data_IF_584457959076
#
_entry.id   IF_584457959076
#
_cell.length_a   1.000
_cell.length_b   1.000
_cell.length_c   1.000
_cell.angle_alpha   90.00
_cell.angle_beta   90.00
_cell.angle_gamma   90.00
#
_symmetry.space_group_name_H-M   'P 1'
#
loop_
_entity.id
_entity.type
_entity.pdbx_description
1 polymer ?
#
# COMPACT_ATOMS: atom_id res chain seq x y z
N UNK A 1 -28.75 32.24 -71.38
CA UNK A 1 -27.36 31.15 -71.07
C UNK A 1 -26.98 30.60 -69.49
N UNK A 2 -26.43 29.42 -69.44
CA UNK A 2 -26.39 29.03 -67.80
C UNK A 2 -25.68 29.52 -66.65
N UNK A 3 -25.98 29.52 -65.48
CA UNK A 3 -25.28 30.06 -64.47
C UNK A 3 -24.30 29.01 -63.94
N UNK A 4 -23.32 29.28 -63.47
CA UNK A 4 -22.55 28.41 -63.03
C UNK A 4 -22.09 29.43 -61.51
N UNK A 5 -22.32 28.21 -60.67
CA UNK A 5 -22.05 28.48 -59.17
C UNK A 5 -21.12 27.56 -58.67
N UNK A 6 -19.95 27.93 -58.30
CA UNK A 6 -19.04 27.10 -57.80
C UNK A 6 -19.14 26.65 -56.28
N UNK A 7 -19.55 25.54 -55.72
CA UNK A 7 -19.51 24.83 -54.68
C UNK A 7 -18.40 24.50 -54.70
N UNK A 8 -17.44 25.03 -53.28
CA UNK A 8 -16.16 24.61 -52.55
C UNK A 8 -16.65 23.28 -51.22
N UNK A 9 -16.61 22.04 -51.61
CA UNK A 9 -16.71 21.08 -50.44
C UNK A 9 -15.61 21.46 -49.76
N UNK A 10 -15.23 21.69 -48.64
CA UNK A 10 -14.42 21.36 -47.03
C UNK A 10 -14.46 20.22 -46.67
N UNK A 11 -14.02 19.12 -47.16
CA UNK A 11 -13.91 17.74 -46.22
C UNK A 11 -12.92 17.53 -45.40
N UNK A 12 -13.97 17.88 -43.99
CA UNK A 12 -12.75 17.94 -42.77
C UNK A 12 -12.77 15.95 -42.45
N UNK A 13 -11.18 15.98 -42.76
CA UNK A 13 -11.32 14.84 -41.92
C UNK A 13 -11.00 14.01 -40.71
N UNK A 14 -11.84 13.72 -39.90
CA UNK A 14 -11.47 13.29 -38.18
C UNK A 14 -10.66 12.35 -38.52
N UNK A 15 -9.72 12.73 -38.19
CA UNK A 15 -8.52 11.42 -37.59
C UNK A 15 -9.19 10.73 -36.12
N UNK A 16 -9.90 9.63 -36.05
CA UNK A 16 -10.25 8.76 -35.35
C UNK A 16 -8.78 7.83 -35.18
N UNK A 17 -7.71 8.69 -33.89
CA UNK A 17 -7.03 7.86 -33.08
C UNK A 17 -7.47 6.94 -32.25
N UNK A 18 -7.27 5.42 -32.84
CA UNK A 18 -7.45 4.31 -31.43
C UNK A 18 -6.66 4.75 -30.23
N UNK A 19 -7.85 5.12 -29.09
CA UNK A 19 -7.61 5.23 -28.01
C UNK A 19 -6.87 3.57 -27.55
N UNK A 20 -5.27 2.97 -27.67
CA UNK A 20 -5.15 2.11 -27.25
C UNK A 20 -5.16 1.53 -25.59
N UNK A 21 -6.31 0.96 -25.79
CA UNK A 21 -6.48 0.77 -24.14
C UNK A 21 -5.17 -0.34 -23.67
N UNK A 22 -4.37 0.13 -23.31
CA UNK A 22 -3.10 -0.52 -22.44
C UNK A 22 -3.76 -1.69 -21.82
N UNK A 23 -3.41 -3.01 -22.24
CA UNK A 23 -4.12 -4.60 -21.37
C UNK A 23 -3.57 -3.87 -19.92
N UNK A 24 -5.00 -4.06 -19.19
CA UNK A 24 -4.41 -3.76 -17.87
C UNK A 24 -3.74 -4.62 -17.62
N UNK A 25 -2.10 -4.53 -17.46
CA UNK A 25 -1.54 -5.41 -16.96
C UNK A 25 -1.97 -6.00 -15.51
N UNK A 26 -1.78 -7.02 -15.04
CA UNK A 26 -1.81 -7.12 -13.67
C UNK A 26 0.14 -6.94 -13.02
N UNK A 27 -0.05 -6.06 -12.14
CA UNK A 27 0.92 -6.28 -10.95
C UNK A 27 0.68 -7.15 -10.14
N UNK A 28 2.04 -7.61 -9.76
CA UNK A 28 2.36 -8.63 -8.54
C UNK A 28 3.37 -8.02 -7.69
N UNK A 29 2.76 -7.75 -6.64
CA UNK A 29 3.78 -7.03 -5.37
C UNK A 29 3.53 -8.19 -4.64
N UNK A 30 4.83 -9.21 -4.42
CA UNK A 30 4.85 -10.10 -3.33
C UNK A 30 6.26 -10.20 -2.09
N UNK A 31 6.26 -10.58 -1.91
CA UNK A 31 7.43 -9.96 -0.65
C UNK A 31 7.25 -10.42 0.71
N UNK A 32 8.36 -10.46 1.77
CA UNK A 32 8.49 -11.17 3.05
C UNK A 32 9.55 -11.10 3.71
N UNK A 33 9.86 -10.82 5.19
CA UNK A 33 10.92 -11.05 5.70
C UNK A 33 10.46 -9.98 7.18
N UNK A 34 12.27 -9.48 7.51
CA UNK A 34 11.67 -8.88 8.72
C UNK A 34 11.86 -7.15 8.56
N UNK A 35 11.02 -5.99 9.28
CA UNK A 35 11.62 -4.46 8.90
C UNK A 35 12.45 -3.90 10.02
N UNK A 36 12.42 -2.88 9.77
CA UNK A 36 13.11 -1.73 11.13
C UNK A 36 12.85 -0.45 11.09
N UNK A 37 11.82 0.24 12.00
CA UNK A 37 11.56 1.52 11.60
C UNK A 37 12.59 2.12 11.89
N UNK A 38 13.91 1.80 12.08
CA UNK A 38 15.21 2.36 12.33
C UNK A 38 14.94 3.61 13.81
N UNK A 39 13.85 3.25 14.44
CA UNK A 39 13.72 4.22 16.29
C UNK A 39 13.18 3.10 16.86
N UNK A 40 13.04 3.71 18.24
CA UNK A 40 12.91 3.46 19.11
C UNK A 40 11.46 4.15 19.32
N UNK A 41 10.37 3.23 18.71
CA UNK A 41 8.62 4.16 18.58
C UNK A 41 7.94 3.95 20.17
N UNK A 42 8.10 3.23 21.09
CA UNK A 42 7.18 3.67 22.45
C UNK A 42 8.53 3.22 23.61
N UNK A 43 9.75 3.52 23.47
CA UNK A 43 10.72 4.34 24.65
C UNK A 43 11.19 2.89 25.52
N UNK A 44 11.10 1.72 24.65
CA UNK A 44 11.78 0.68 25.70
C UNK A 44 13.26 0.57 25.56
N UNK A 45 14.02 1.53 24.69
CA UNK A 45 15.31 1.33 24.26
C UNK A 45 15.71 0.48 23.64
N UNK A 46 14.94 -0.03 22.65
CA UNK A 46 15.29 -0.82 21.69
C UNK A 46 15.19 -0.40 19.85
N UNK A 47 15.15 -0.65 18.93
CA UNK A 47 14.86 -0.07 17.69
C UNK A 47 13.46 -1.36 16.77
N UNK A 48 12.34 -0.46 16.62
CA UNK A 48 11.34 -1.49 16.42
C UNK A 48 11.25 -2.09 15.40
N UNK A 49 10.64 -2.77 14.76
CA UNK A 49 10.33 -3.76 13.39
C UNK A 49 9.07 -4.62 13.43
N UNK A 50 8.61 -5.22 12.44
CA UNK A 50 7.74 -6.31 12.23
C UNK A 50 8.63 -7.56 11.47
N UNK A 51 7.59 -8.86 11.42
CA UNK A 51 7.79 -9.57 10.37
C UNK A 51 6.49 -9.27 9.29
N UNK A 52 6.92 -9.16 8.11
CA UNK A 52 5.99 -8.84 7.27
C UNK A 52 5.90 -10.10 6.22
N UNK A 53 4.58 -9.83 5.61
CA UNK A 53 4.46 -11.33 3.97
C UNK A 53 3.60 -10.01 3.72
N UNK A 54 3.80 -10.65 2.20
CA UNK A 54 2.62 -9.93 1.26
C UNK A 54 2.73 -10.17 0.07
N UNK A 55 1.41 -11.14 -0.42
CA UNK A 55 1.28 -11.76 -2.04
C UNK A 55 0.23 -10.65 -2.24
N UNK A 56 0.02 -10.08 -3.38
CA UNK A 56 -1.09 -9.00 -4.06
C UNK A 56 -0.93 -8.74 -5.32
N UNK A 57 -2.10 -9.15 -6.24
CA UNK A 57 -2.35 -9.32 -7.37
C UNK A 57 -3.12 -7.53 -7.56
N UNK A 58 -2.77 -6.93 -8.47
CA UNK A 58 -3.44 -5.86 -8.91
C UNK A 58 -3.97 -5.30 -9.96
N UNK A 59 -5.00 -4.96 -10.15
CA UNK A 59 -5.70 -5.31 -11.73
C UNK A 59 -5.78 -3.41 -12.33
N UNK A 60 -4.86 -3.12 -13.06
CA UNK A 60 -4.91 -1.38 -13.67
C UNK A 60 -6.73 -1.02 -13.33
N UNK A 61 -7.65 -1.58 -13.11
CA UNK A 61 -9.24 -1.15 -12.77
C UNK A 61 -8.98 -0.60 -11.34
N UNK A 62 -7.92 -0.77 -10.42
CA UNK A 62 -8.23 -0.60 -9.08
C UNK A 62 -8.60 -1.58 -8.30
N UNK A 63 -8.80 -2.39 -8.31
CA UNK A 63 -9.24 -3.87 -8.02
C UNK A 63 -7.72 -4.68 -7.30
N UNK A 64 -7.62 -5.09 -6.36
CA UNK A 64 -6.57 -6.16 -6.02
C UNK A 64 -7.51 -7.29 -5.23
N UNK A 65 -6.28 -8.41 -5.38
CA UNK A 65 -6.19 -9.47 -4.54
C UNK A 65 -5.18 -10.08 -4.02
N UNK A 66 -5.84 -10.19 -2.40
CA UNK A 66 -4.13 -11.08 -2.13
C UNK A 66 -4.19 -10.89 -0.66
N UNK A 67 -3.29 -11.53 0.34
CA UNK A 67 -2.94 -11.00 1.70
C UNK A 67 -2.07 -10.31 2.23
N UNK A 68 -2.39 -9.85 3.48
CA UNK A 68 -1.01 -8.53 3.96
C UNK A 68 -1.16 -9.48 5.38
N UNK A 69 -0.01 -9.79 6.14
CA UNK A 69 1.04 -9.67 7.38
C UNK A 69 1.40 -8.55 7.67
N UNK A 70 1.71 -8.86 8.45
CA UNK A 70 2.30 -6.79 9.70
C UNK A 70 2.30 -7.90 11.12
N UNK A 71 3.22 -8.82 11.46
CA UNK A 71 3.34 -8.73 12.62
C UNK A 71 4.61 -8.20 13.67
N UNK A 72 4.07 -7.25 14.84
CA UNK A 72 5.43 -6.47 15.35
C UNK A 72 5.34 -7.57 16.38
N UNK A 73 4.71 -8.64 17.17
CA UNK A 73 4.48 -9.31 18.31
C UNK A 73 6.05 -9.67 18.39
N UNK A 74 6.77 -10.08 17.56
CA UNK A 74 7.86 -10.75 16.49
C UNK A 74 9.37 -10.51 17.28
N UNK A 75 9.69 -9.71 17.98
CA UNK A 75 10.80 -9.52 18.70
C UNK A 75 11.31 -8.34 19.89
N UNK A 76 10.09 -7.82 20.12
CA UNK A 76 9.86 -6.93 20.85
C UNK A 76 8.25 -6.84 21.60
N UNK A 77 8.07 -7.06 22.74
CA UNK A 77 7.06 -6.66 23.03
C UNK A 77 7.07 -5.07 22.97
N UNK A 78 6.68 -4.24 22.11
CA UNK A 78 6.48 -3.20 21.69
C UNK A 78 5.48 -2.34 23.11
N UNK A 79 5.54 -2.28 24.20
CA UNK A 79 5.13 -1.89 25.06
C UNK A 79 4.73 -0.42 25.37
N UNK A 80 3.97 -0.49 24.33
CA UNK A 80 3.53 1.20 24.55
C UNK A 80 3.17 1.59 22.71
N UNK A 81 2.76 0.73 21.79
CA UNK A 81 2.56 0.66 20.68
C UNK A 81 0.98 -0.21 20.92
N UNK A 82 -0.39 0.57 20.13
CA UNK A 82 -1.34 -0.60 20.50
C UNK A 82 -1.29 -1.39 19.81
N UNK A 83 -0.68 -1.77 18.70
CA UNK A 83 -0.67 -2.67 17.55
C UNK A 83 0.45 -3.50 17.59
N UNK A 84 -0.21 -4.82 17.33
CA UNK A 84 0.79 -6.52 18.10
C UNK A 84 0.60 -6.98 16.42
N UNK A 85 -0.04 -6.98 15.52
CA UNK A 85 -0.56 -7.37 14.16
C UNK A 85 -1.40 -7.11 13.48
N UNK A 86 -1.29 -6.92 12.33
CA UNK A 86 -2.18 -6.86 11.29
C UNK A 86 -2.36 -8.00 10.41
N UNK A 87 -3.43 -8.20 9.97
CA UNK A 87 -3.44 -9.13 9.27
C UNK A 87 -4.77 -9.23 8.15
N UNK A 88 -4.40 -9.13 6.67
CA UNK A 88 -5.93 -9.17 6.17
C UNK A 88 -6.25 -8.94 4.96
N UNK A 89 -7.08 -9.20 4.13
CA UNK A 89 -7.02 -9.58 2.94
C UNK A 89 -7.05 -8.10 2.00
N UNK A 90 -6.43 -7.89 1.32
CA UNK A 90 -6.46 -6.99 -0.17
C UNK A 90 -7.24 -7.06 -1.39
N UNK A 91 -7.72 -6.05 -1.04
CA UNK A 91 -9.21 -5.76 -2.22
C UNK A 91 -9.24 -4.18 -3.40
N UNK A 92 -7.89 -4.00 -2.82
CA UNK A 92 -7.57 -2.43 -3.61
C UNK A 92 -6.55 -2.14 -3.90
N UNK A 93 -6.04 -1.71 -4.92
CA UNK A 93 -4.69 -1.43 -4.95
C UNK A 93 -4.36 -0.22 -6.58
N UNK A 94 -2.97 0.27 -6.45
CA UNK A 94 -2.82 1.10 -7.22
C UNK A 94 -1.05 0.91 -7.06
N UNK A 95 -0.58 1.22 -9.12
CA UNK A 95 0.90 1.40 -8.72
C UNK A 95 0.84 2.98 -8.69
N UNK A 96 1.95 3.41 -8.23
CA UNK A 96 1.98 4.90 -8.10
C UNK A 96 3.34 4.94 -9.10
N UNK A 97 3.12 6.45 -9.35
CA UNK A 97 4.38 6.78 -10.18
C UNK A 97 5.84 6.92 -10.33
N UNK A 98 6.44 6.79 -8.86
CA UNK A 98 7.68 6.80 -7.96
C UNK A 98 7.75 5.27 -8.28
N UNK A 99 6.86 4.32 -8.34
CA UNK A 99 7.23 2.58 -8.87
C UNK A 99 6.81 1.90 -7.54
N UNK A 100 5.91 2.92 -6.32
CA UNK A 100 5.93 2.22 -5.62
C UNK A 100 4.59 1.51 -5.55
N UNK A 101 4.07 0.56 -4.21
CA UNK A 101 2.59 0.34 -4.93
C UNK A 101 1.54 0.47 -3.64
N UNK A 102 0.58 1.21 -3.71
CA UNK A 102 -0.31 1.04 -2.23
C UNK A 102 -1.99 0.03 -2.62
N UNK A 103 -1.95 -0.30 -1.90
CA UNK A 103 -2.82 -1.24 -1.51
C UNK A 103 -3.93 -1.14 -0.21
N UNK A 104 -4.94 -1.91 0.17
CA UNK A 104 -5.69 -1.57 0.89
C UNK A 104 -6.99 -2.47 1.16
N UNK A 105 -7.56 -2.99 2.29
CA UNK A 105 -8.61 -3.47 2.18
C UNK A 105 -8.76 -3.73 4.12
N UNK A 106 -9.09 -4.86 4.49
CA UNK A 106 -9.69 -4.91 5.95
C UNK A 106 -9.29 -6.14 6.21
N UNK A 107 -9.09 -6.18 7.79
CA UNK A 107 -8.44 -7.10 8.60
C UNK A 107 -8.80 -7.34 10.14
N UNK A 108 -8.34 -8.38 10.69
CA UNK A 108 -8.09 -8.52 11.78
C UNK A 108 -7.19 -7.66 12.13
N UNK A 109 -6.93 -6.68 13.55
CA UNK A 109 -6.25 -5.87 14.46
C UNK A 109 -5.83 -6.70 15.43
N UNK A 110 -5.15 -6.95 16.07
CA UNK A 110 -4.28 -8.10 17.57
C UNK A 110 -3.78 -6.80 18.22
N UNK A 111 -3.95 -6.55 19.36
CA UNK A 111 -3.48 -5.31 20.19
C UNK A 111 -2.65 -6.28 21.39
N UNK A 112 -2.76 -7.78 21.62
CA UNK A 112 -2.22 -8.17 22.39
C UNK A 112 -3.44 -8.35 23.73
N UNK A 113 -2.50 -9.26 24.16
CA UNK A 113 -3.59 -9.33 25.40
C UNK A 113 -4.76 -10.24 25.54
N UNK A 114 -5.14 -10.49 24.59
CA UNK A 114 -6.43 -11.60 23.83
C UNK A 114 -7.48 -10.54 23.05
N UNK A 115 -7.11 -9.66 22.67
CA UNK A 115 -7.82 -8.27 21.78
C UNK A 115 -7.47 -8.10 20.64
N UNK A 116 -8.79 -7.93 20.03
CA UNK A 116 -8.57 -8.63 18.50
C UNK A 116 -9.59 -7.84 17.76
N UNK A 117 -9.74 -6.86 17.34
CA UNK A 117 -10.61 -6.21 16.45
C UNK A 117 -10.86 -6.89 14.76
N UNK A 118 -11.99 -7.08 14.41
CA UNK A 118 -12.34 -7.72 13.19
C UNK A 118 -12.78 -6.41 11.97
N UNK A 119 -12.45 -6.42 10.80
CA UNK A 119 -12.63 -5.97 9.26
C UNK A 119 -12.25 -4.43 9.98
N UNK A 120 -11.26 -4.28 10.20
CA UNK A 120 -10.28 -3.08 10.50
C UNK A 120 -10.20 -2.51 9.29
N UNK A 121 -10.28 -1.56 8.60
CA UNK A 121 -9.89 -0.70 7.04
C UNK A 121 -7.69 -0.46 7.61
N UNK A 122 -7.33 -1.26 6.39
CA UNK A 122 -5.64 -0.70 6.84
C UNK A 122 -5.68 -0.42 5.31
N UNK A 123 -4.25 0.39 4.85
CA UNK A 123 -3.54 0.76 3.87
C UNK A 123 -2.33 0.20 4.18
N UNK A 124 -1.62 -0.08 2.83
CA UNK A 124 0.04 -0.09 2.94
C UNK A 124 0.57 0.33 1.72
N UNK A 125 1.51 0.70 1.78
CA UNK A 125 2.64 1.89 0.63
C UNK A 125 3.95 0.58 0.84
N UNK A 126 4.32 0.26 -0.48
CA UNK A 126 5.85 -0.99 -0.46
C UNK A 126 6.48 -0.10 -1.55
N UNK A 127 7.26 -0.41 -1.06
CA UNK A 127 8.76 -0.07 -2.28
C UNK A 127 9.48 -1.29 -2.78
N UNK A 128 9.85 -1.58 -3.60
CA UNK A 128 10.48 -2.92 -4.29
C UNK A 128 11.81 -2.74 -3.67
N UNK A 129 12.40 -4.00 -3.11
CA UNK A 129 13.99 -3.71 -2.65
C UNK A 129 14.33 -4.63 -1.63
N UNK A 130 15.51 -4.75 -1.70
CA UNK A 130 15.78 -6.18 -0.41
C UNK A 130 16.34 -4.85 0.62
N UNK A 131 17.43 -5.47 1.62
CA UNK A 131 17.71 -4.82 3.02
C UNK A 131 18.09 -3.62 2.59
N UNK A 132 17.79 -2.49 3.33
CA UNK A 132 18.19 -1.23 3.34
C UNK A 132 17.70 -0.48 1.89
N UNK A 133 17.06 -1.06 1.22
CA UNK A 133 16.30 -0.47 -0.04
C UNK A 133 14.76 -0.17 0.12
N UNK A 134 14.37 -1.59 0.07
CA UNK A 134 13.09 -2.05 0.30
C UNK A 134 12.23 -1.28 1.46
N UNK A 135 11.32 -1.13 1.49
CA UNK A 135 10.56 -0.06 2.38
C UNK A 135 8.91 -0.92 2.25
N UNK A 136 8.32 -0.18 3.43
CA UNK A 136 6.73 -0.27 3.28
C UNK A 136 6.31 0.35 4.44
N UNK A 137 5.32 1.25 4.52
CA UNK A 137 4.31 1.90 5.47
C UNK A 137 3.25 1.09 6.06
N UNK A 138 2.55 0.91 6.86
CA UNK A 138 1.47 0.40 6.81
C UNK A 138 0.44 1.53 7.92
N UNK A 139 -0.65 1.44 7.63
CA UNK A 139 -1.89 2.86 7.98
C UNK A 139 -3.02 2.02 8.53
N UNK A 140 -3.53 1.95 9.75
CA UNK A 140 -4.21 1.39 10.17
C UNK A 140 -5.27 2.83 10.39
N UNK A 141 -6.88 2.29 9.41
CA UNK A 141 -7.37 3.72 9.91
C UNK A 141 -8.53 3.19 10.31
N UNK A 142 -9.03 4.94 10.98
CA UNK A 142 -10.22 4.92 12.56
C UNK A 142 -9.75 4.64 12.86
N UNK A 143 -8.24 4.28 13.52
CA UNK A 143 -8.26 4.39 15.22
C UNK A 143 -6.56 4.67 15.12
N UNK A 144 -6.28 4.65 16.69
CA UNK A 144 -5.09 4.86 17.33
C UNK A 144 -4.48 6.05 17.10
N UNK A 145 -4.95 7.53 16.69
CA UNK A 145 -4.30 8.54 16.51
C UNK A 145 -4.09 9.41 17.48
N UNK A 146 -2.86 9.43 17.48
CA UNK A 146 -2.07 10.23 18.63
C UNK A 146 -1.58 9.70 19.59
N UNK A 147 -1.38 8.15 19.20
CA UNK A 147 -0.40 7.40 20.46
C UNK A 147 0.78 7.33 20.04
N UNK A 148 1.81 6.72 20.41
CA UNK A 148 3.17 6.64 20.20
C UNK A 148 3.16 5.31 19.29
N UNK A 149 4.27 5.91 17.93
CA UNK A 149 4.65 5.38 16.77
C UNK A 149 3.43 6.22 15.38
N UNK A 150 2.66 6.63 16.16
CA UNK A 150 2.06 7.89 14.98
C UNK A 150 2.65 8.38 14.07
N UNK A 151 2.62 8.64 12.80
CA UNK A 151 3.60 10.04 12.68
C UNK A 151 2.37 11.15 12.12
N UNK A 152 1.66 11.76 11.75
CA UNK A 152 0.20 12.47 11.50
C UNK A 152 -0.91 12.13 12.42
N UNK A 153 -0.81 12.94 13.66
CA UNK A 153 -1.83 12.88 14.54
C UNK A 153 -3.08 13.82 14.03
N UNK A 154 -3.87 13.22 14.35
CA UNK A 154 -5.13 14.60 14.06
C UNK A 154 -5.90 14.66 13.19
N UNK A 155 -5.40 13.10 12.11
CA UNK A 155 -6.41 12.32 11.24
C UNK A 155 -7.30 11.71 11.07
N UNK A 156 -7.46 11.10 12.46
CA UNK A 156 -8.07 9.97 12.57
C UNK A 156 -7.89 8.71 12.28
N UNK A 157 -6.35 8.03 11.76
CA UNK A 157 -5.63 6.91 11.57
C UNK A 157 -4.36 6.85 12.62
N UNK A 158 -3.58 5.70 12.03
CA UNK A 158 -2.55 5.38 12.79
C UNK A 158 -1.65 4.96 11.33
N UNK A 159 -0.89 6.41 11.55
CA UNK A 159 0.21 6.55 10.21
C UNK A 159 1.59 5.84 10.94
N UNK A 160 2.11 4.49 10.97
CA UNK A 160 2.89 4.25 10.75
C UNK A 160 4.27 4.84 9.91
N UNK A 161 5.57 5.07 10.85
CA UNK A 161 6.54 5.43 9.97
C UNK A 161 6.97 4.37 9.30
N UNK A 162 7.95 4.86 7.96
CA UNK A 162 8.44 3.91 7.08
C UNK A 162 9.35 3.06 7.34
N UNK A 163 8.79 1.61 7.09
CA UNK A 163 9.44 0.63 7.66
C UNK A 163 10.84 0.06 6.36
N UNK A 164 11.55 0.01 7.09
CA UNK A 164 12.83 -0.61 6.07
C UNK A 164 12.96 -1.76 6.09
N UNK A 165 13.22 -2.59 4.92
CA UNK A 165 13.02 -3.89 5.08
C UNK A 165 14.85 -4.29 5.41
N UNK A 166 14.63 -5.13 6.43
CA UNK A 166 16.13 -5.48 7.52
C UNK A 166 16.54 -7.05 6.72
N UNK A 167 15.64 -7.53 6.54
CA UNK A 167 15.96 -9.05 5.98
C UNK A 167 14.79 -9.41 4.62
N UNK A 168 15.01 -10.56 3.67
CA UNK A 168 14.52 -10.44 3.08
C UNK A 168 13.85 -9.52 1.95
N UNK A 169 12.53 -9.18 1.23
CA UNK A 169 12.53 -8.52 0.21
C UNK A 169 11.10 -8.33 -0.47
N UNK A 170 10.68 -7.28 -1.12
CA UNK A 170 9.92 -7.30 -1.36
C UNK A 170 10.20 -6.71 -2.86
N UNK A 171 8.97 -7.69 -3.87
CA UNK A 171 9.18 -7.26 -5.52
C UNK A 171 8.03 -7.00 -5.81
N UNK A 172 7.99 -6.65 -7.47
CA UNK A 172 7.02 -6.12 -8.12
C UNK A 172 6.72 -6.57 -9.45
N UNK A 173 6.35 -7.57 -10.02
CA UNK A 173 6.54 -7.56 -11.60
C UNK A 173 5.30 -7.75 -11.97
#
# INVERSE_FOLDING_TARGET
MKRLIVLLTVTAVISFVPAFASAAGVTMVHGGGTGSFGADLDGDGRIDGSQFGLVVAMMGSGAARGSFLCLMAGRSQILGLHLMSVQGQVTGGTLNPDGSASFSGTGSVNLGGGTIFQGVPFRVTAWPGGPGVGKMQLTVIGAFDGVPGDTISGNNNYDLPNETVATGQIAMT
#
